data_IF_508616820501
#
_entry.id   IF_508616820501
#
_cell.length_a   1.000
_cell.length_b   1.000
_cell.length_c   1.000
_cell.angle_alpha   90.00
_cell.angle_beta   90.00
_cell.angle_gamma   90.00
#
_symmetry.space_group_name_H-M   'P 1'
#
loop_
_entity.id
_entity.type
_entity.pdbx_description
1 polymer ?
#
# COMPACT_ATOMS: atom_id res chain seq x y z
N UNK A 1 1.46 18.61 64.28
CA UNK A 1 2.19 18.73 63.31
C UNK A 1 3.60 18.82 63.19
N UNK A 2 3.73 17.38 62.26
CA UNK A 2 5.20 17.23 62.20
C UNK A 2 5.32 15.47 61.75
N UNK A 3 5.76 15.76 60.30
CA UNK A 3 5.84 14.50 59.20
C UNK A 3 6.99 13.15 59.97
N UNK A 4 6.51 12.21 59.44
CA UNK A 4 7.71 11.36 59.36
C UNK A 4 7.30 9.96 58.21
N UNK A 5 7.84 10.21 57.29
CA UNK A 5 8.57 9.48 56.36
C UNK A 5 8.52 7.76 56.47
N UNK A 6 6.99 7.32 56.06
CA UNK A 6 7.06 6.20 54.80
C UNK A 6 8.10 5.91 53.98
N UNK A 7 9.71 5.16 54.55
CA UNK A 7 10.66 4.55 53.57
C UNK A 7 9.59 3.84 52.88
N UNK A 8 8.82 3.82 51.51
CA UNK A 8 8.64 2.13 51.07
C UNK A 8 9.95 1.99 50.17
N UNK A 9 10.63 1.00 50.31
CA UNK A 9 11.71 0.20 49.87
C UNK A 9 11.34 -0.41 48.26
N UNK A 10 12.39 0.27 47.25
CA UNK A 10 11.93 0.22 46.18
C UNK A 10 12.45 -1.26 45.86
N UNK A 11 11.87 -2.20 45.45
CA UNK A 11 11.88 -3.41 44.70
C UNK A 11 12.49 -3.24 43.34
N UNK A 12 13.68 -3.32 42.92
CA UNK A 12 14.02 -3.31 41.66
C UNK A 12 12.79 -4.02 40.65
N UNK A 13 12.06 -4.17 40.32
CA UNK A 13 11.44 -4.67 38.93
C UNK A 13 12.48 -5.35 38.08
N UNK A 14 12.18 -6.52 37.91
CA UNK A 14 13.12 -7.28 36.80
C UNK A 14 13.11 -6.47 35.44
N UNK A 15 14.30 -5.80 35.17
CA UNK A 15 14.87 -5.41 33.78
C UNK A 15 13.91 -6.67 32.74
N UNK A 16 13.08 -5.67 31.91
CA UNK A 16 12.94 -6.42 30.93
C UNK A 16 14.19 -6.61 29.73
N UNK A 17 13.96 -7.77 29.49
CA UNK A 17 14.68 -8.41 28.52
C UNK A 17 14.79 -7.30 27.33
N UNK A 18 15.63 -6.21 27.47
CA UNK A 18 15.55 -5.92 26.10
C UNK A 18 16.92 -6.62 25.16
N UNK A 19 15.58 -7.07 24.22
CA UNK A 19 16.29 -7.74 23.10
C UNK A 19 17.96 -6.89 22.71
N UNK A 20 19.30 -7.31 22.78
CA UNK A 20 19.89 -6.93 22.48
C UNK A 20 19.98 -6.77 20.92
N UNK A 21 20.15 -5.73 20.44
CA UNK A 21 20.24 -5.46 18.56
C UNK A 21 19.66 -6.82 18.24
N UNK A 22 18.51 -7.00 17.85
CA UNK A 22 17.94 -8.20 17.15
C UNK A 22 18.66 -8.73 15.91
N UNK A 23 19.45 -9.29 15.20
CA UNK A 23 19.84 -9.86 13.79
C UNK A 23 19.26 -9.72 12.70
N UNK A 24 17.89 -9.17 13.07
CA UNK A 24 16.57 -9.58 12.05
C UNK A 24 16.99 -8.59 11.01
N UNK A 25 16.90 -9.50 9.63
CA UNK A 25 17.48 -8.50 8.27
C UNK A 25 16.59 -9.25 7.41
N UNK A 26 16.50 -8.12 6.32
CA UNK A 26 15.18 -8.53 5.09
C UNK A 26 15.87 -8.57 4.14
N UNK A 27 15.92 -9.81 2.82
CA UNK A 27 16.85 -9.79 1.45
C UNK A 27 15.87 -10.29 0.75
N UNK A 28 16.47 -10.74 -0.51
CA UNK A 28 15.73 -11.32 -1.39
C UNK A 28 16.92 -13.23 -0.84
N UNK A 29 15.43 -14.04 -1.18
CA UNK A 29 15.60 -15.16 -0.74
C UNK A 29 17.11 -16.15 -1.37
N UNK A 30 17.70 -16.66 -1.01
CA UNK A 30 18.63 -17.57 -1.51
C UNK A 30 18.01 -19.43 -1.34
N UNK A 31 19.17 -19.59 -2.35
CA UNK A 31 18.84 -21.68 -2.09
C UNK A 31 18.93 -22.17 -0.77
N UNK A 32 19.34 -21.66 -0.09
CA UNK A 32 19.52 -22.18 1.43
C UNK A 32 18.34 -21.79 2.06
N UNK A 33 17.85 -20.16 2.12
CA UNK A 33 16.69 -20.02 2.35
C UNK A 33 15.10 -20.88 2.30
N UNK A 34 15.58 -21.21 0.92
CA UNK A 34 14.24 -22.10 0.23
C UNK A 34 14.25 -23.11 0.88
N UNK A 35 15.45 -24.34 1.37
CA UNK A 35 15.23 -25.50 1.73
C UNK A 35 15.39 -25.43 3.36
N UNK A 36 15.15 -24.14 3.68
CA UNK A 36 15.24 -24.16 5.75
C UNK A 36 13.82 -24.21 5.45
N UNK A 37 13.01 -22.99 4.54
CA UNK A 37 11.45 -22.59 4.96
C UNK A 37 10.73 -23.63 4.45
N UNK A 38 10.54 -25.41 3.27
CA UNK A 38 10.63 -25.90 3.35
C UNK A 38 10.11 -26.93 4.24
N UNK A 39 11.64 -27.06 4.69
CA UNK A 39 11.52 -27.83 6.21
C UNK A 39 10.69 -27.21 7.00
N UNK A 40 10.95 -26.57 7.73
CA UNK A 40 9.51 -25.93 8.92
C UNK A 40 8.11 -25.54 8.45
N UNK A 41 7.89 -25.89 7.48
CA UNK A 41 6.83 -25.86 6.37
C UNK A 41 6.29 -27.61 6.30
N UNK A 42 6.77 -28.49 6.04
CA UNK A 42 6.92 -29.64 6.93
C UNK A 42 6.56 -30.29 7.68
N UNK A 43 7.26 -29.50 8.61
CA UNK A 43 7.38 -30.14 10.23
C UNK A 43 5.75 -28.98 10.98
N UNK A 44 5.19 -28.16 10.14
CA UNK A 44 4.20 -27.65 10.79
C UNK A 44 3.09 -28.27 9.74
N UNK A 45 3.24 -28.91 8.98
CA UNK A 45 2.49 -30.21 8.23
C UNK A 45 1.97 -30.80 9.19
N UNK A 46 2.98 -31.75 9.55
CA UNK A 46 3.38 -33.17 10.64
C UNK A 46 2.78 -33.00 11.86
N UNK A 47 2.49 -31.77 12.34
CA UNK A 47 1.99 -31.28 13.55
C UNK A 47 0.35 -30.79 13.44
N UNK A 48 -0.32 -30.78 12.16
CA UNK A 48 -1.51 -30.07 11.59
C UNK A 48 -1.87 -28.58 12.49
N UNK A 49 -0.37 -27.27 12.20
CA UNK A 49 -0.44 -26.13 12.49
C UNK A 49 -1.22 -25.68 10.98
N UNK A 50 -2.49 -25.19 11.54
CA UNK A 50 -3.38 -24.59 10.88
C UNK A 50 -2.61 -23.25 10.05
N UNK A 51 -3.22 -22.84 8.69
CA UNK A 51 -2.71 -21.81 8.18
C UNK A 51 -0.94 -22.02 7.41
N UNK A 52 -0.61 -23.09 7.08
CA UNK A 52 0.66 -23.14 6.53
C UNK A 52 0.29 -23.32 4.98
N UNK A 53 1.57 -22.64 4.23
CA UNK A 53 1.08 -22.46 3.29
C UNK A 53 2.01 -23.17 2.13
N UNK A 54 2.24 -24.45 2.52
CA UNK A 54 2.82 -25.49 2.02
C UNK A 54 2.31 -26.32 0.87
N UNK A 55 0.67 -26.14 1.02
CA UNK A 55 0.02 -26.35 -0.73
C UNK A 55 0.59 -25.24 -1.56
N UNK A 56 0.70 -24.28 -1.66
CA UNK A 56 1.78 -23.25 -2.23
C UNK A 56 3.35 -23.44 -2.82
N UNK A 57 4.05 -24.49 -2.18
CA UNK A 57 5.13 -24.73 -2.07
C UNK A 57 5.71 -24.26 -3.09
N UNK A 58 5.52 -25.28 -4.64
CA UNK A 58 5.88 -25.44 -5.83
C UNK A 58 5.93 -23.54 -6.50
N UNK A 59 4.99 -23.33 -6.08
CA UNK A 59 4.43 -21.73 -6.78
C UNK A 59 5.68 -20.95 -5.84
N UNK A 60 5.80 -20.85 -4.18
CA UNK A 60 6.53 -20.49 -3.69
C UNK A 60 8.30 -20.56 -4.03
N UNK A 61 8.35 -21.39 -4.51
CA UNK A 61 9.83 -21.99 -5.31
C UNK A 61 9.97 -21.41 -6.92
N UNK A 62 8.71 -21.14 -7.56
CA UNK A 62 8.61 -20.89 -8.83
C UNK A 62 9.18 -19.10 -8.41
N UNK A 63 8.64 -18.68 -7.92
CA UNK A 63 9.08 -17.29 -7.06
C UNK A 63 10.45 -16.96 -6.83
N UNK A 64 10.81 -17.74 -5.94
CA UNK A 64 12.07 -17.57 -6.04
C UNK A 64 13.14 -17.48 -6.67
N UNK A 65 12.85 -18.88 -7.90
CA UNK A 65 13.50 -18.80 -8.72
C UNK A 65 13.18 -17.33 -9.81
N UNK A 66 12.29 -17.05 -9.97
CA UNK A 66 11.73 -15.20 -10.67
C UNK A 66 12.59 -14.40 -9.97
N UNK A 67 13.58 -14.30 -8.78
CA UNK A 67 13.70 -13.40 -7.78
C UNK A 67 13.02 -12.35 -7.32
N UNK A 68 11.77 -13.16 -6.53
CA UNK A 68 10.85 -12.19 -6.62
C UNK A 68 10.27 -12.62 -4.77
N UNK A 69 11.40 -13.55 -4.30
CA UNK A 69 10.83 -14.24 -2.97
C UNK A 69 11.40 -13.14 -1.64
N UNK A 70 11.18 -12.36 -1.25
CA UNK A 70 11.93 -11.88 0.25
C UNK A 70 11.84 -12.82 1.41
N UNK A 71 12.64 -12.48 2.35
CA UNK A 71 12.92 -13.44 3.69
C UNK A 71 13.01 -12.76 4.96
N UNK A 72 12.52 -12.53 5.91
CA UNK A 72 13.00 -12.45 6.63
C UNK A 72 14.24 -13.11 7.46
N UNK A 73 15.44 -12.62 8.14
CA UNK A 73 16.52 -13.91 8.69
C UNK A 73 16.34 -13.32 10.05
N UNK A 74 16.66 -14.25 11.02
CA UNK A 74 16.64 -14.07 12.13
C UNK A 74 18.12 -14.95 12.72
N UNK A 75 19.19 -14.74 12.79
CA UNK A 75 20.41 -15.14 13.87
C UNK A 75 20.86 -15.98 12.73
N UNK A 76 20.59 -15.47 11.66
CA UNK A 76 21.08 -16.50 10.24
C UNK A 76 20.13 -17.21 9.98
N UNK A 77 18.94 -17.44 10.32
CA UNK A 77 17.91 -18.63 9.80
C UNK A 77 16.54 -18.22 9.05
N UNK A 78 16.15 -18.13 7.75
CA UNK A 78 14.81 -17.58 7.70
C UNK A 78 13.75 -17.84 8.45
N UNK A 79 12.70 -16.92 8.93
CA UNK A 79 11.84 -17.43 10.00
C UNK A 79 10.49 -16.54 9.62
N UNK A 80 10.66 -16.13 8.05
CA UNK A 80 9.39 -16.00 7.33
C UNK A 80 9.79 -15.15 5.53
N UNK A 81 8.39 -15.50 5.40
CA UNK A 81 8.54 -15.30 3.79
C UNK A 81 7.75 -14.17 2.85
N UNK A 82 7.79 -13.70 2.00
CA UNK A 82 6.64 -13.03 1.25
C UNK A 82 7.08 -12.85 -0.38
N UNK A 83 6.19 -13.04 -0.67
CA UNK A 83 6.44 -12.73 -2.30
C UNK A 83 6.49 -11.24 -2.69
N UNK A 84 6.71 -10.73 -3.77
CA UNK A 84 7.22 -9.22 -4.05
C UNK A 84 5.60 -8.86 -4.29
N UNK A 85 4.78 -9.89 -5.33
CA UNK A 85 3.79 -9.23 -5.61
C UNK A 85 2.11 -8.98 -3.99
N UNK A 86 2.82 -9.90 -3.01
CA UNK A 86 2.23 -9.76 -2.09
C UNK A 86 1.46 -10.84 -1.89
N UNK A 87 1.31 -11.77 -2.79
CA UNK A 87 0.31 -13.19 -3.18
C UNK A 87 0.20 -14.42 -1.56
N UNK A 88 1.66 -14.08 -0.83
CA UNK A 88 2.02 -15.37 0.32
C UNK A 88 2.50 -14.29 1.23
N UNK A 89 2.09 -14.32 2.67
CA UNK A 89 2.65 -13.90 3.90
C UNK A 89 3.08 -15.08 4.76
N UNK A 90 4.19 -15.51 4.91
CA UNK A 90 4.59 -16.93 6.04
C UNK A 90 5.10 -16.29 7.12
N UNK A 91 4.88 -16.66 8.61
CA UNK A 91 5.68 -16.55 9.97
C UNK A 91 5.99 -17.63 10.52
N UNK A 92 6.75 -18.17 10.47
CA UNK A 92 7.38 -19.82 11.74
C UNK A 92 6.34 -19.48 12.74
N UNK A 93 5.94 -20.68 13.17
CA UNK A 93 4.79 -20.81 14.30
C UNK A 93 5.08 -19.87 15.52
N UNK A 94 6.37 -20.39 15.79
CA UNK A 94 7.13 -19.87 17.27
C UNK A 94 6.63 -18.20 16.99
N UNK A 95 7.39 -17.44 16.17
CA UNK A 95 7.50 -16.37 15.84
C UNK A 95 6.59 -14.85 15.60
N UNK A 96 5.35 -16.10 15.38
CA UNK A 96 3.92 -15.17 15.13
C UNK A 96 3.80 -14.48 16.29
N UNK A 97 3.18 -13.21 15.67
CA UNK A 97 2.90 -12.25 16.95
C UNK A 97 3.84 -10.67 17.32
N UNK A 98 5.40 -11.01 16.95
CA UNK A 98 6.17 -10.83 17.15
C UNK A 98 6.59 -9.44 16.48
N UNK A 99 5.81 -9.18 15.30
CA UNK A 99 6.01 -8.14 14.59
C UNK A 99 6.98 -8.54 13.16
N UNK A 100 7.40 -10.06 12.78
CA UNK A 100 8.36 -9.88 12.00
C UNK A 100 7.53 -10.00 10.83
N UNK A 101 6.51 -10.38 10.89
CA UNK A 101 5.26 -10.10 9.01
C UNK A 101 4.98 -8.67 8.94
N UNK A 102 5.10 -7.26 10.06
CA UNK A 102 4.72 -6.02 9.64
C UNK A 102 6.26 -5.47 8.85
N UNK A 103 7.03 -5.79 10.11
CA UNK A 103 8.32 -5.61 9.27
C UNK A 103 9.03 -5.78 7.80
N UNK A 104 8.38 -7.24 7.27
CA UNK A 104 9.17 -7.90 6.17
C UNK A 104 7.91 -7.52 5.37
N UNK A 105 6.49 -6.96 5.42
CA UNK A 105 5.69 -6.32 4.28
C UNK A 105 6.38 -4.86 4.30
N UNK A 106 6.39 -4.34 5.07
CA UNK A 106 6.82 -2.89 4.85
C UNK A 106 8.34 -2.35 4.17
N UNK A 107 8.99 -4.16 4.01
CA UNK A 107 10.43 -4.31 3.97
C UNK A 107 9.94 -4.20 1.61
N UNK A 108 8.96 -5.24 2.20
CA UNK A 108 8.33 -5.09 0.44
C UNK A 108 7.72 -4.17 -0.31
N UNK A 109 7.15 -3.69 0.61
CA UNK A 109 6.34 -2.08 0.42
C UNK A 109 7.66 -0.96 -0.29
N UNK A 110 8.55 -0.72 0.45
CA UNK A 110 9.79 -0.06 0.23
C UNK A 110 10.54 -0.70 -1.21
N UNK A 111 10.58 -2.03 -1.24
CA UNK A 111 10.89 -2.41 -2.69
C UNK A 111 9.87 -2.04 -3.74
N UNK A 112 8.72 -2.33 -3.72
CA UNK A 112 7.88 -1.94 -4.86
C UNK A 112 7.58 -0.35 -5.01
N UNK A 113 7.58 0.30 -3.60
CA UNK A 113 7.73 2.15 -4.27
C UNK A 113 9.31 2.50 -5.15
N UNK A 114 10.13 1.54 -4.93
CA UNK A 114 11.20 2.18 -5.64
C UNK A 114 11.93 1.57 -6.65
N UNK A 115 11.17 0.61 -7.14
CA UNK A 115 10.49 -0.18 -8.49
C UNK A 115 9.23 0.44 -9.15
N UNK A 116 9.14 1.39 -8.69
CA UNK A 116 7.74 2.64 -9.59
C UNK A 116 6.41 2.05 -9.32
N UNK A 117 6.12 1.06 -8.01
CA UNK A 117 5.05 0.54 -8.41
C UNK A 117 4.38 1.94 -7.77
N UNK A 118 2.83 2.14 -8.14
CA UNK A 118 1.69 3.12 -7.33
C UNK A 118 1.15 2.64 -6.96
N UNK A 119 0.73 1.35 -6.92
CA UNK A 119 -0.35 0.65 -5.48
C UNK A 119 0.21 -0.85 -5.96
N UNK A 120 -0.28 -1.91 -4.88
CA UNK A 120 -0.31 -3.26 -4.66
C UNK A 120 -1.53 -3.57 -4.22
N UNK A 121 -2.09 -5.06 -4.63
CA UNK A 121 -3.37 -5.63 -4.35
C UNK A 121 -3.06 -6.86 -3.52
N UNK A 122 -4.13 -7.72 -3.01
CA UNK A 122 -4.10 -9.12 -2.26
C UNK A 122 -5.30 -9.20 -2.32
N UNK A 123 -4.96 -10.51 -1.91
CA UNK A 123 -6.20 -11.66 -1.85
C UNK A 123 -6.25 -11.99 -0.40
N UNK A 124 -7.00 -11.84 0.14
CA UNK A 124 -7.14 -12.10 1.92
C UNK A 124 -7.26 -13.50 2.19
N UNK A 125 -6.91 -13.96 2.27
CA UNK A 125 -6.76 -15.52 2.82
C UNK A 125 -5.77 -16.14 3.71
N UNK A 126 -6.72 -16.82 4.71
CA UNK A 126 -7.71 -16.85 5.35
C UNK A 126 -7.92 -15.17 5.68
N UNK A 127 -9.81 -15.37 5.95
CA UNK A 127 -9.77 -14.13 6.89
C UNK A 127 -9.31 -14.09 7.99
N UNK A 128 -8.63 -14.72 8.80
CA UNK A 128 -8.29 -14.12 9.89
C UNK A 128 -6.88 -13.36 8.93
N UNK A 129 -6.90 -12.99 8.84
CA UNK A 129 -5.83 -11.89 8.29
C UNK A 129 -6.04 -10.69 7.81
N UNK A 130 -7.59 -10.52 7.80
CA UNK A 130 -8.01 -9.27 7.30
C UNK A 130 -7.17 -8.02 8.65
N UNK A 131 -7.97 -8.16 10.05
CA UNK A 131 -7.07 -7.44 11.05
C UNK A 131 -5.91 -6.79 10.32
N UNK A 132 -4.80 -7.95 10.07
CA UNK A 132 -3.56 -7.27 10.03
C UNK A 132 -3.38 -6.55 9.12
N UNK A 133 -4.18 -6.61 7.37
CA UNK A 133 -4.19 -5.76 6.18
C UNK A 133 -4.35 -4.39 6.46
N UNK A 134 -5.85 -4.49 7.26
CA UNK A 134 -6.02 -3.56 7.95
C UNK A 134 -5.60 -2.21 8.79
N UNK A 135 -4.11 -3.07 9.71
CA UNK A 135 -3.47 -2.47 10.47
C UNK A 135 -2.46 -1.79 9.60
N UNK A 136 -2.24 -2.32 8.79
CA UNK A 136 -0.87 -2.05 7.27
C UNK A 136 -1.57 -1.10 6.58
N UNK A 137 -2.94 -0.56 6.33
CA UNK A 137 -3.58 0.45 5.76
C UNK A 137 -4.03 0.15 4.41
N UNK A 138 -4.31 -1.54 4.46
CA UNK A 138 -4.66 -1.31 2.90
C UNK A 138 -6.42 -1.02 2.75
N UNK A 139 -6.93 -1.10 1.83
CA UNK A 139 -8.43 0.07 1.75
C UNK A 139 -8.93 -1.69 0.97
N UNK A 140 -10.19 -2.21 2.23
CA UNK A 140 -10.67 -3.47 1.61
C UNK A 140 -12.15 -2.82 0.59
N UNK A 141 -12.03 -3.91 -0.47
CA UNK A 141 -12.98 -3.48 -1.34
C UNK A 141 -13.91 -4.39 -1.39
N UNK A 142 -13.83 -5.43 -0.75
CA UNK A 142 -14.67 -6.86 -1.20
C UNK A 142 -13.95 -7.66 0.70
N UNK A 143 -14.86 -8.99 0.87
CA UNK A 143 -14.37 -9.89 1.84
C UNK A 143 -13.09 -10.75 1.58
N UNK A 144 -12.68 -10.45 0.45
CA UNK A 144 -11.31 -11.35 -0.29
C UNK A 144 -10.55 -10.43 -0.49
N UNK A 145 -10.32 -8.84 -1.02
CA UNK A 145 -9.88 -8.22 -1.57
C UNK A 145 -9.73 -6.75 -0.96
N UNK A 146 -8.07 -6.20 -1.11
CA UNK A 146 -7.89 -5.57 -0.41
C UNK A 146 -6.57 -4.66 -1.39
N UNK A 147 -6.60 -3.45 -1.50
CA UNK A 147 -5.49 -3.01 -2.09
C UNK A 147 -4.82 -1.68 -1.39
N UNK A 148 -3.37 -1.48 -1.95
CA UNK A 148 -2.41 -0.27 -0.61
C UNK A 148 -2.14 0.51 -2.14
N UNK A 149 -2.54 1.85 -2.05
CA UNK A 149 -1.91 2.85 -3.12
C UNK A 149 -0.84 4.06 -2.26
N UNK A 150 0.45 3.93 -2.26
CA UNK A 150 1.42 4.31 -2.06
C UNK A 150 1.21 5.91 -2.15
N UNK A 151 1.35 6.48 -1.16
CA UNK A 151 1.36 7.89 -1.26
C UNK A 151 3.02 8.36 -1.99
N UNK A 152 2.83 10.24 -1.98
CA UNK A 152 4.01 10.38 -2.60
C UNK A 152 3.90 12.02 -2.33
N UNK A 153 4.63 12.88 -1.29
CA UNK A 153 4.89 13.87 -1.47
C UNK A 153 5.51 14.78 -2.64
N UNK A 154 5.44 15.69 -2.87
CA UNK A 154 6.11 16.74 -4.02
C UNK A 154 6.26 18.08 -3.22
N UNK A 155 7.56 18.47 -3.79
CA UNK A 155 8.04 20.03 -2.96
C UNK A 155 7.52 20.91 -4.37
N UNK A 156 6.83 22.25 -3.34
CA UNK A 156 5.83 23.19 -4.05
C UNK A 156 6.90 24.32 -4.42
N UNK A 157 6.26 24.92 -5.99
CA UNK A 157 7.43 25.64 -6.40
C UNK A 157 7.20 27.24 -5.51
N UNK A 158 7.76 27.50 -5.38
CA UNK A 158 7.84 29.25 -4.61
C UNK A 158 7.49 30.60 -5.38
N UNK A 159 7.34 30.54 -6.43
CA UNK A 159 6.47 31.65 -7.58
C UNK A 159 4.95 30.77 -7.74
N UNK A 160 4.15 30.65 -7.03
CA UNK A 160 2.72 29.92 -7.04
C UNK A 160 1.68 30.92 -6.62
N UNK A 161 0.64 30.27 -7.58
CA UNK A 161 -0.71 31.23 -6.64
C UNK A 161 -1.35 29.52 -6.23
N UNK A 162 -2.00 30.05 -5.16
CA UNK A 162 -3.12 28.83 -5.03
C UNK A 162 -4.42 28.36 -5.35
N UNK A 163 -4.22 27.52 -5.59
CA UNK A 163 -5.62 27.17 -6.06
C UNK A 163 -6.16 25.88 -5.42
N UNK A 164 -7.77 25.54 -5.44
CA UNK A 164 -8.47 24.64 -4.66
C UNK A 164 -8.64 23.95 -6.08
N UNK A 165 -8.56 22.45 -5.68
CA UNK A 165 -8.58 21.51 -6.86
C UNK A 165 -9.13 20.07 -5.80
N UNK A 166 -10.53 20.27 -6.49
CA UNK A 166 -11.20 18.52 -6.43
C UNK A 166 -11.00 17.59 -7.79
N UNK A 167 -10.49 16.32 -6.93
CA UNK A 167 -10.64 15.39 -8.08
C UNK A 167 -11.25 14.38 -7.15
N UNK A 168 -12.04 13.51 -8.07
CA UNK A 168 -13.23 12.77 -7.74
C UNK A 168 -13.12 11.26 -8.56
N UNK A 169 -13.02 10.12 -8.06
CA UNK A 169 -12.98 9.08 -8.82
C UNK A 169 -14.87 8.22 -8.94
N UNK A 170 -14.96 8.28 -9.92
CA UNK A 170 -16.11 7.66 -10.36
C UNK A 170 -16.24 6.08 -10.69
N UNK A 171 -17.47 5.57 -10.36
CA UNK A 171 -17.81 4.15 -11.56
C UNK A 171 -18.18 4.74 -12.99
N UNK A 172 -18.12 4.00 -13.57
CA UNK A 172 -18.53 3.60 -15.24
C UNK A 172 -20.02 4.39 -15.26
N UNK A 173 -20.95 4.13 -15.03
CA UNK A 173 -22.56 4.38 -14.88
C UNK A 173 -22.74 5.75 -14.70
N UNK A 174 -21.55 6.52 -13.77
CA UNK A 174 -21.99 7.83 -13.26
C UNK A 174 -22.16 9.10 -14.49
N UNK A 175 -21.62 8.81 -15.26
CA UNK A 175 -22.04 9.31 -16.27
C UNK A 175 -23.83 9.43 -16.51
N UNK A 176 -24.33 8.59 -16.50
CA UNK A 176 -25.68 8.17 -16.70
C UNK A 176 -26.52 8.53 -15.65
N UNK A 177 -26.10 8.29 -14.64
CA UNK A 177 -26.64 7.97 -13.15
C UNK A 177 -26.00 9.25 -12.31
N UNK A 178 -26.44 10.87 -12.57
CA UNK A 178 -25.49 12.18 -11.80
C UNK A 178 -25.60 12.07 -10.69
N UNK A 179 -26.88 11.28 -9.50
CA UNK A 179 -26.38 11.30 -8.11
C UNK A 179 -25.44 10.04 -7.79
N UNK A 180 -24.70 9.24 -8.52
CA UNK A 180 -23.82 8.58 -7.92
C UNK A 180 -23.33 9.07 -7.35
N UNK A 181 -22.74 8.85 -6.08
CA UNK A 181 -21.38 9.45 -5.40
C UNK A 181 -20.10 8.77 -5.94
N UNK A 182 -19.30 9.49 -5.78
CA UNK A 182 -18.04 9.33 -6.26
C UNK A 182 -17.76 7.80 -5.18
N UNK A 183 -16.39 6.86 -5.45
CA UNK A 183 -15.87 6.07 -4.94
C UNK A 183 -14.39 6.94 -4.36
N UNK A 184 -13.56 7.62 -4.17
CA UNK A 184 -12.65 8.41 -3.71
C UNK A 184 -12.71 9.60 -4.22
N UNK A 185 -12.67 10.42 -3.21
CA UNK A 185 -12.75 11.86 -3.20
C UNK A 185 -11.41 12.96 -2.80
N UNK A 186 -10.70 13.62 -3.41
CA UNK A 186 -9.50 14.87 -2.87
C UNK A 186 -10.09 15.99 -2.83
N UNK A 187 -10.03 16.81 -1.95
CA UNK A 187 -9.77 18.67 -2.03
C UNK A 187 -8.79 18.66 -0.79
N UNK A 188 -7.93 18.76 -1.96
CA UNK A 188 -6.20 19.46 -1.90
C UNK A 188 -6.05 20.88 -1.63
N UNK A 189 -4.91 21.67 -1.38
CA UNK A 189 -4.60 22.76 -1.37
C UNK A 189 -3.11 22.18 -2.82
N UNK A 190 -3.39 23.24 -3.58
CA UNK A 190 -2.23 22.57 -4.60
C UNK A 190 -1.90 24.45 -5.11
N UNK A 191 -1.14 24.60 -5.72
CA UNK A 191 -0.74 26.20 -6.79
C UNK A 191 -0.43 25.83 -8.36
N UNK A 192 -1.21 26.80 -8.72
CA UNK A 192 -0.34 27.60 -9.68
C UNK A 192 1.13 27.92 -9.96
N UNK A 193 1.80 27.51 -11.09
CA UNK A 193 2.64 28.18 -11.91
C UNK A 193 2.45 28.76 -13.25
N UNK A 194 3.68 29.70 -13.28
CA UNK A 194 3.45 30.74 -14.67
C UNK A 194 3.73 29.77 -15.48
N UNK A 195 3.70 28.40 -15.58
CA UNK A 195 3.27 27.52 -17.13
C UNK A 195 1.94 27.38 -17.20
N UNK A 196 0.88 27.45 -16.41
CA UNK A 196 0.00 27.01 -15.77
C UNK A 196 -0.21 25.63 -15.63
N UNK A 197 0.64 24.91 -14.99
CA UNK A 197 0.60 23.99 -14.07
C UNK A 197 0.73 23.64 -12.72
N UNK A 198 -0.59 23.07 -12.30
CA UNK A 198 -1.31 23.00 -11.12
C UNK A 198 -0.21 21.71 -10.75
N UNK A 199 0.33 21.83 -9.83
CA UNK A 199 1.46 21.16 -8.98
C UNK A 199 0.64 21.19 -7.26
N UNK A 200 0.15 19.53 -6.76
CA UNK A 200 -0.55 19.17 -5.94
C UNK A 200 0.63 18.80 -4.85
N UNK A 201 0.03 18.97 -3.54
CA UNK A 201 1.39 18.63 -2.63
C UNK A 201 1.56 17.06 -2.46
N UNK A 202 0.55 15.99 -2.78
CA UNK A 202 0.19 14.57 -2.41
C UNK A 202 -0.15 14.28 -3.99
N UNK A 203 0.50 13.18 -4.31
CA UNK A 203 -0.39 12.06 -5.45
C UNK A 203 -1.48 11.86 -5.09
N UNK A 204 -2.70 12.31 -5.76
CA UNK A 204 -4.03 11.46 -5.55
C UNK A 204 -4.04 10.46 -7.08
N UNK A 205 -4.26 9.26 -6.54
CA UNK A 205 -4.42 7.98 -7.20
C UNK A 205 -5.67 7.01 -6.48
N UNK A 206 -6.25 6.36 -7.45
CA UNK A 206 -7.26 5.32 -6.50
C UNK A 206 -7.08 4.12 -7.89
N UNK A 207 -7.30 3.13 -6.79
CA UNK A 207 -7.01 1.86 -7.37
C UNK A 207 -8.10 1.14 -8.07
N UNK A 208 -8.38 0.92 -9.36
CA UNK A 208 -9.41 0.48 -10.26
C UNK A 208 -9.46 -0.55 -10.50
N UNK A 209 -8.74 -1.50 -10.15
CA UNK A 209 -9.10 -2.82 -10.12
C UNK A 209 -9.84 -3.54 -9.60
N UNK A 210 -10.51 -3.58 -8.33
CA UNK A 210 -11.45 -3.45 -7.86
C UNK A 210 -12.97 -3.49 -8.41
N UNK A 211 -13.71 -4.52 -8.33
CA UNK A 211 -15.25 -4.23 -8.62
C UNK A 211 -16.14 -3.00 -8.52
N UNK A 212 -15.45 -2.30 -8.02
CA UNK A 212 -16.79 -0.92 -7.18
C UNK A 212 -16.54 -0.18 -8.46
N UNK A 213 -15.72 -0.31 -9.27
CA UNK A 213 -15.58 0.73 -10.56
C UNK A 213 -16.74 0.43 -11.43
N UNK A 214 -17.60 -0.87 -11.72
CA UNK A 214 -18.05 -1.51 -12.25
C UNK A 214 -17.87 -0.99 -14.12
N UNK A 215 -16.85 -1.32 -14.53
CA UNK A 215 -16.07 -0.97 -15.98
C UNK A 215 -15.04 -0.09 -16.12
N UNK A 216 -15.03 1.02 -16.56
CA UNK A 216 -13.92 2.33 -17.20
C UNK A 216 -14.29 3.15 -15.94
N UNK A 217 -13.52 3.51 -15.09
CA UNK A 217 -13.44 4.68 -14.51
C UNK A 217 -13.53 5.70 -14.78
N UNK A 218 -14.14 6.42 -14.17
CA UNK A 218 -14.82 8.07 -14.41
C UNK A 218 -13.82 9.37 -13.36
N UNK A 219 -13.28 9.87 -13.82
CA UNK A 219 -12.57 11.04 -13.03
C UNK A 219 -13.18 12.44 -13.40
N UNK A 220 -13.71 13.44 -12.47
CA UNK A 220 -14.09 14.72 -12.33
C UNK A 220 -13.03 15.71 -11.94
N UNK A 221 -12.53 16.32 -12.29
CA UNK A 221 -11.52 17.29 -11.97
C UNK A 221 -12.45 18.55 -11.91
N UNK A 222 -12.44 19.57 -10.96
CA UNK A 222 -12.84 20.44 -10.10
C UNK A 222 -11.58 21.54 -9.87
N UNK A 223 -11.97 22.66 -10.43
CA UNK A 223 -10.35 24.03 -10.23
C UNK A 223 -11.50 25.41 -9.36
N UNK A 224 -11.19 26.00 -8.28
CA UNK A 224 -12.15 26.76 -7.64
C UNK A 224 -13.53 26.41 -7.99
N UNK A 225 -13.86 25.04 -7.60
CA UNK A 225 -15.26 24.66 -7.82
C UNK A 225 -16.18 24.47 -9.25
N UNK A 226 -15.03 24.41 -10.47
CA UNK A 226 -15.91 24.57 -11.72
C UNK A 226 -15.19 23.36 -11.82
N UNK A 227 -16.40 23.02 -12.53
CA UNK A 227 -15.81 21.12 -13.18
C UNK A 227 -14.95 21.59 -14.35
N UNK A 228 -14.31 21.07 -14.80
CA UNK A 228 -13.37 21.61 -15.90
C UNK A 228 -13.11 20.17 -16.67
N UNK A 229 -13.39 19.05 -16.32
CA UNK A 229 -13.37 17.36 -17.39
C UNK A 229 -14.02 16.77 -16.08
N UNK A 230 -14.71 15.94 -16.82
CA UNK A 230 -15.83 14.79 -16.37
C UNK A 230 -15.79 13.89 -17.28
N UNK A 231 -14.93 12.57 -17.64
CA UNK A 231 -15.24 12.16 -18.54
C UNK A 231 -14.48 10.34 -17.89
N UNK A 232 -13.98 9.64 -18.84
CA UNK A 232 -13.41 8.38 -18.70
C UNK A 232 -11.85 8.74 -18.18
N UNK A 233 -11.21 7.66 -17.33
CA UNK A 233 -9.96 8.45 -16.84
C UNK A 233 -8.89 7.93 -17.92
N UNK A 234 -9.43 6.75 -18.56
CA UNK A 234 -8.48 6.15 -19.70
C UNK A 234 -8.01 6.85 -21.02
N UNK A 235 -9.04 8.26 -20.99
CA UNK A 235 -9.32 8.80 -22.30
C UNK A 235 -7.39 9.84 -22.71
N UNK A 236 -7.63 9.79 -23.86
CA UNK A 236 -6.21 10.61 -24.12
C UNK A 236 -6.23 11.93 -23.55
N UNK A 237 -7.57 12.65 -23.79
CA UNK A 237 -7.71 13.87 -22.86
C UNK A 237 -7.30 13.46 -21.63
N UNK A 238 -7.83 13.02 -20.93
CA UNK A 238 -7.23 13.12 -19.02
C UNK A 238 -5.31 12.83 -19.02
N UNK A 239 -5.30 11.92 -20.10
CA UNK A 239 -3.72 11.86 -20.19
C UNK A 239 -3.22 13.40 -20.37
N UNK A 240 -3.57 13.85 -21.33
CA UNK A 240 -3.23 14.87 -21.57
C UNK A 240 -3.62 16.41 -20.33
N UNK A 241 -4.15 15.56 -19.15
CA UNK A 241 -4.44 16.97 -18.36
C UNK A 241 -3.53 16.38 -16.84
N UNK A 242 -3.21 15.29 -17.27
CA UNK A 242 -2.39 15.08 -16.06
C UNK A 242 -2.71 13.32 -15.62
N UNK A 243 -3.71 12.61 -15.65
CA UNK A 243 -3.88 11.35 -15.64
C UNK A 243 -3.20 10.44 -16.18
N UNK A 244 -2.47 9.30 -15.49
CA UNK A 244 -1.72 8.49 -15.98
C UNK A 244 -2.27 7.32 -14.99
N UNK A 245 -1.80 5.57 -15.53
CA UNK A 245 -2.41 4.63 -15.28
C UNK A 245 -1.13 3.59 -14.61
N UNK A 246 -1.00 2.93 -13.65
CA UNK A 246 0.00 1.81 -13.47
C UNK A 246 -0.50 1.38 -11.86
N UNK A 247 0.06 -0.05 -12.12
CA UNK A 247 0.12 -0.67 -10.94
C UNK A 247 -1.23 -0.82 -10.81
N UNK A 248 -2.79 -1.13 -11.96
CA UNK A 248 -3.84 -1.05 -11.27
C UNK A 248 -4.74 0.16 -10.62
N UNK A 249 -3.60 1.24 -10.89
CA UNK A 249 -4.70 2.59 -10.44
C UNK A 249 -4.32 3.52 -11.46
N UNK A 250 -5.32 4.53 -11.10
CA UNK A 250 -5.27 5.96 -12.08
C UNK A 250 -4.61 6.78 -10.77
N UNK A 251 -3.48 7.90 -11.23
CA UNK A 251 -2.73 8.54 -10.41
C UNK A 251 -2.88 10.40 -10.93
N UNK A 252 -2.32 11.20 -10.74
CA UNK A 252 -2.25 12.69 -10.67
C UNK A 252 -1.30 12.90 -9.69
N UNK A 253 0.15 13.27 -10.11
CA UNK A 253 0.67 13.72 -9.92
C UNK A 253 1.04 15.43 -9.98
N UNK A 254 0.42 16.37 -10.69
CA UNK A 254 0.21 17.58 -12.03
C UNK A 254 -1.41 17.82 -12.59
N UNK A 255 -1.53 18.66 -12.65
CA UNK A 255 -2.29 18.89 -13.56
C UNK A 255 -2.35 19.99 -14.60
N UNK A 256 -2.31 19.72 -16.00
CA UNK A 256 -2.11 20.89 -16.77
C UNK A 256 -3.26 21.40 -17.52
N UNK A 257 -3.44 22.64 -16.54
CA UNK A 257 -4.22 24.50 -17.10
C UNK A 257 -4.92 24.15 -18.95
N UNK A 258 -3.52 24.52 -19.43
CA UNK A 258 -3.62 24.38 -20.69
C UNK A 258 -4.43 22.92 -21.67
N UNK A 259 -4.06 22.32 -21.12
CA UNK A 259 -4.47 21.13 -22.09
C UNK A 259 -6.94 21.16 -21.41
N UNK A 260 -7.22 21.75 -20.50
CA UNK A 260 -8.33 21.93 -20.13
C UNK A 260 -9.03 23.24 -21.26
N UNK A 261 -8.57 23.74 -21.45
CA UNK A 261 -8.58 25.63 -22.41
C UNK A 261 -8.75 25.08 -23.51
N UNK A 262 -7.93 24.27 -24.15
CA UNK A 262 -7.28 24.10 -26.03
C UNK A 262 -8.55 23.38 -26.69
N UNK A 263 -9.76 23.19 -25.92
CA UNK A 263 -10.87 22.37 -26.80
C UNK A 263 -12.52 23.53 -26.72
N UNK A 264 -12.26 24.33 -26.85
CA UNK A 264 -12.83 25.78 -26.97
C UNK A 264 -13.02 26.24 -28.36
N UNK A 265 -12.17 25.46 -29.26
CA UNK A 265 -12.22 26.26 -30.71
C UNK A 265 -12.65 24.98 -31.45
#
# INVERSE_FOLDING_TARGET
MQLHSALCRVCPMPRGLRMRESSLSFRLATDHDVERIYSWLLEHDHREVHGSFLCNWNLTHQVHEDRQLFVAILEGEPIAYIWEDFGILEVREDLRKKGVGKQLVEYAMKRAISNGRIAVSIECKPESSIPFWEKMGFEFHNEKEASYVFEKSFDIPVDSSPINVEIMFYPEHAKWTPQTPPIKSYSLPAVLDNQGVIHLRHRVAAYVGSENYHGDAMIKISLDGEAVYFDKARYSKARAIGVTYGSGAFYIDKVHNQALHRTSR
#
